data_IF_390778097630
#
_entry.id   IF_390778097630
#
_cell.length_a   1.000
_cell.length_b   1.000
_cell.length_c   1.000
_cell.angle_alpha   90.00
_cell.angle_beta   90.00
_cell.angle_gamma   90.00
#
_symmetry.space_group_name_H-M   'P 1'
#
loop_
_entity.id
_entity.type
_entity.pdbx_description
1 polymer ?
#
# COMPACT_ATOMS: atom_id res chain seq x y z
N UNK A 1 -17.41 2.55 -0.57
CA UNK A 1 -16.71 1.07 -1.67
C UNK A 1 -15.43 1.26 -0.60
N UNK A 2 -14.68 0.15 -0.80
CA UNK A 2 -13.68 -0.62 0.17
C UNK A 2 -13.02 -1.42 -0.75
N UNK A 3 -11.81 -1.25 -1.18
CA UNK A 3 -11.03 -1.88 -2.00
C UNK A 3 -9.82 -1.85 -1.30
N UNK A 4 -9.55 -3.59 -1.70
CA UNK A 4 -8.06 -4.06 -1.42
C UNK A 4 -6.91 -3.91 -2.51
N UNK A 5 -5.92 -3.78 -1.94
CA UNK A 5 -4.83 -3.13 -3.34
C UNK A 5 -3.59 -3.65 -2.95
N UNK A 6 -2.90 -4.50 -3.71
CA UNK A 6 -1.23 -4.66 -3.52
C UNK A 6 -0.41 -4.32 -4.40
N UNK A 7 0.60 -3.74 -3.82
CA UNK A 7 1.96 -3.04 -4.70
C UNK A 7 3.08 -4.20 -4.20
N UNK A 8 3.78 -3.85 -5.29
CA UNK A 8 5.30 -4.11 -5.18
C UNK A 8 6.11 -3.88 -4.40
N UNK A 9 7.12 -3.94 -3.21
CA UNK A 9 8.16 -3.57 -2.91
C UNK A 9 7.81 -3.25 -1.46
N UNK A 10 8.02 -2.64 -0.57
CA UNK A 10 7.84 -2.55 1.33
C UNK A 10 7.66 -0.94 1.26
N UNK A 11 6.29 -1.41 2.11
CA UNK A 11 5.59 0.03 2.71
C UNK A 11 6.67 1.11 2.84
N UNK A 12 7.65 0.89 3.43
CA UNK A 12 8.87 1.95 3.61
C UNK A 12 9.03 2.37 2.27
N UNK A 13 9.54 1.65 1.37
CA UNK A 13 10.09 2.06 0.04
C UNK A 13 9.28 3.38 -0.29
N UNK A 14 10.53 4.61 -0.72
CA UNK A 14 9.83 5.71 -1.02
C UNK A 14 9.02 5.79 -2.18
N UNK A 15 8.55 4.99 -3.08
CA UNK A 15 7.94 4.65 -4.43
C UNK A 15 6.57 4.32 -3.25
N UNK A 16 6.40 3.32 -2.91
CA UNK A 16 5.16 3.18 -2.46
C UNK A 16 4.25 4.13 -1.33
N UNK A 17 5.51 4.62 -0.54
CA UNK A 17 5.06 5.56 0.22
C UNK A 17 4.29 6.38 -0.44
N UNK A 18 5.13 7.14 -1.45
CA UNK A 18 4.35 8.24 -1.95
C UNK A 18 3.26 7.98 -2.88
N UNK A 19 2.77 6.93 -2.92
CA UNK A 19 1.31 6.26 -3.67
C UNK A 19 0.80 6.32 -2.35
N UNK A 20 1.19 5.37 -1.24
CA UNK A 20 -0.26 5.47 -0.42
C UNK A 20 -0.19 6.51 0.15
N UNK A 21 0.76 7.64 0.12
CA UNK A 21 0.09 9.03 0.80
C UNK A 21 -0.98 9.51 -0.20
N UNK A 22 -0.63 10.38 -1.65
CA UNK A 22 -1.94 10.28 -2.46
C UNK A 22 -2.90 9.90 -2.72
N UNK A 23 -2.99 8.54 -1.91
CA UNK A 23 -4.08 7.49 -1.78
C UNK A 23 -4.94 8.08 -0.69
N UNK A 24 -4.13 8.01 0.33
CA UNK A 24 -4.59 8.99 1.49
C UNK A 24 -5.83 10.09 1.55
N UNK A 25 -4.57 10.99 0.58
CA UNK A 25 -5.12 12.24 0.80
C UNK A 25 -6.18 12.70 -0.08
N UNK A 26 -6.87 11.30 -0.99
CA UNK A 26 -8.12 11.40 -1.75
C UNK A 26 -9.00 10.56 -1.11
N UNK A 27 -8.58 10.00 0.35
CA UNK A 27 -9.43 8.78 0.60
C UNK A 27 -9.76 9.29 1.93
N UNK A 28 -11.73 8.35 2.41
CA UNK A 28 -11.94 8.99 4.14
C UNK A 28 -10.89 8.13 5.11
N UNK A 29 -10.22 7.44 4.72
CA UNK A 29 -9.84 6.12 5.43
C UNK A 29 -8.72 5.24 4.75
N UNK A 30 -7.51 5.16 5.05
CA UNK A 30 -6.84 4.32 4.43
C UNK A 30 -5.64 3.44 5.97
N UNK A 31 -5.44 2.20 5.26
CA UNK A 31 -4.76 1.48 6.27
C UNK A 31 -4.00 0.45 6.07
N UNK A 32 -2.46 0.23 5.73
CA UNK A 32 -0.98 -0.28 5.36
C UNK A 32 -1.77 -1.68 6.53
N UNK A 33 -1.85 -2.90 5.70
CA UNK A 33 -2.40 -3.98 6.67
C UNK A 33 -0.71 -4.71 6.83
N UNK A 34 0.17 -4.53 5.83
CA UNK A 34 1.61 -5.33 6.25
C UNK A 34 2.32 -5.26 4.61
N UNK A 35 3.84 -5.39 5.10
CA UNK A 35 4.46 -5.77 3.83
C UNK A 35 5.02 -6.99 4.04
N UNK A 36 4.89 -8.60 3.23
CA UNK A 36 5.37 -9.76 3.07
C UNK A 36 6.30 -9.98 1.80
N UNK A 37 7.01 -11.25 2.17
CA UNK A 37 7.78 -11.26 1.55
C UNK A 37 6.88 -12.16 0.48
N UNK A 38 6.98 -12.15 -1.17
CA UNK A 38 6.29 -12.52 -2.08
C UNK A 38 6.61 -13.77 -2.01
N UNK A 39 5.56 -15.23 -2.03
CA UNK A 39 5.50 -16.99 -2.22
C UNK A 39 6.14 -17.20 -3.05
N UNK A 40 7.03 -17.84 -3.08
CA UNK A 40 7.95 -18.50 -3.79
C UNK A 40 7.21 -19.96 -4.53
N UNK A 41 7.07 -19.87 -5.34
CA UNK A 41 5.91 -21.26 -5.94
C UNK A 41 6.76 -22.04 -6.99
#
# INVERSE_FOLDING_TARGET
YVFFMEFQGHHQDPAVKRVTDAIAEQSFFVKVLGSYPAAVI
#
